data_IF_085666367023
#
_entry.id   IF_085666367023
#
_cell.length_a   1.000
_cell.length_b   1.000
_cell.length_c   1.000
_cell.angle_alpha   90.00
_cell.angle_beta   90.00
_cell.angle_gamma   90.00
#
_symmetry.space_group_name_H-M   'P 1'
#
loop_
_entity.id
_entity.type
_entity.pdbx_description
1 polymer ?
#
# COMPACT_ATOMS: atom_id res chain seq x y z
N UNK A 1 9.47 18.82 0.10
CA UNK A 1 9.12 17.40 -0.75
C UNK A 1 9.09 17.57 -2.19
N UNK A 2 9.84 17.25 -2.55
CA UNK A 2 10.51 17.41 -4.00
C UNK A 2 9.24 16.79 -4.96
N UNK A 3 8.26 17.71 -5.88
CA UNK A 3 7.56 17.10 -6.82
C UNK A 3 7.60 16.47 -7.53
N UNK A 4 9.06 16.82 -8.20
CA UNK A 4 9.30 16.21 -9.50
C UNK A 4 9.41 14.58 -9.53
N UNK A 5 10.04 14.15 -7.46
CA UNK A 5 9.67 12.71 -7.91
C UNK A 5 8.71 11.81 -7.90
N UNK A 6 7.58 12.35 -7.95
CA UNK A 6 6.01 11.99 -7.62
C UNK A 6 6.12 11.26 -9.73
N UNK A 7 6.38 10.71 -10.06
CA UNK A 7 6.19 10.45 -11.00
C UNK A 7 5.44 8.89 -11.63
N UNK A 8 5.20 8.14 -10.66
CA UNK A 8 4.78 6.37 -10.69
C UNK A 8 3.18 6.97 -10.29
N UNK A 9 1.97 6.10 -11.10
CA UNK A 9 0.41 6.28 -10.93
C UNK A 9 0.56 5.13 -9.70
N UNK A 10 -0.19 5.66 -8.42
CA UNK A 10 -0.71 4.16 -7.93
C UNK A 10 -2.18 4.44 -7.59
N UNK A 11 -2.60 3.29 -7.43
CA UNK A 11 -3.99 3.63 -7.15
C UNK A 11 -4.43 2.55 -5.69
N UNK A 12 -4.97 3.34 -5.01
CA UNK A 12 -5.50 2.78 -3.37
C UNK A 12 -6.81 2.26 -3.36
N UNK A 13 -6.95 0.75 -3.14
CA UNK A 13 -8.44 -0.01 -2.91
C UNK A 13 -8.28 -0.27 -1.53
N UNK A 14 -10.06 0.08 -1.30
CA UNK A 14 -10.48 -0.09 -0.08
C UNK A 14 -11.28 -1.54 0.23
N UNK A 15 -11.12 -1.99 1.06
CA UNK A 15 -11.62 -3.66 1.60
C UNK A 15 -13.26 -2.88 1.98
N UNK A 16 -14.19 -4.20 1.24
CA UNK A 16 -15.36 -3.44 1.46
C UNK A 16 -16.44 -5.40 1.65
N UNK A 17 -16.83 -5.40 3.03
CA UNK A 17 -17.68 -7.11 3.23
C UNK A 17 -18.80 -6.65 2.36
N UNK A 18 -19.11 -7.64 1.46
CA UNK A 18 -20.08 -8.07 0.63
C UNK A 18 -20.45 -9.68 0.98
N UNK A 19 -22.17 -9.07 1.22
CA UNK A 19 -22.91 -10.31 1.48
C UNK A 19 -23.40 -10.98 0.74
N UNK A 20 -23.21 -12.03 0.06
CA UNK A 20 -23.83 -13.33 -0.95
C UNK A 20 -25.75 -13.12 -0.31
N UNK A 21 -26.43 -13.48 -1.11
CA UNK A 21 -27.64 -14.50 -1.32
C UNK A 21 -27.95 -15.27 -0.36
N UNK A 22 -27.00 -15.71 0.10
CA UNK A 22 -26.84 -17.17 0.86
C UNK A 22 -26.65 -16.71 2.47
N UNK A 23 -25.77 -15.41 2.38
CA UNK A 23 -25.16 -14.94 3.77
C UNK A 23 -24.08 -15.47 3.96
N UNK A 24 -23.10 -15.44 2.76
CA UNK A 24 -21.44 -15.72 3.07
C UNK A 24 -21.16 -14.37 2.78
N UNK A 25 -20.04 -14.35 3.91
CA UNK A 25 -19.18 -12.90 3.72
C UNK A 25 -18.08 -13.05 2.83
N UNK A 26 -17.78 -11.91 1.63
CA UNK A 26 -16.57 -12.27 1.13
C UNK A 26 -15.88 -10.45 0.90
N UNK A 27 -14.78 -10.81 0.88
CA UNK A 27 -13.99 -9.13 0.69
C UNK A 27 -14.15 -9.10 -0.87
N UNK A 28 -14.56 -7.67 -1.30
CA UNK A 28 -14.45 -7.21 -2.39
C UNK A 28 -13.64 -5.92 -2.35
N UNK A 29 -12.41 -5.34 -3.40
CA UNK A 29 -11.72 -4.55 -3.27
C UNK A 29 -12.05 -3.59 -4.77
N UNK A 30 -12.25 -2.32 -4.10
CA UNK A 30 -12.74 -1.11 -5.18
C UNK A 30 -11.94 0.02 -4.94
N UNK A 31 -11.87 0.64 -6.25
CA UNK A 31 -10.72 1.65 -6.25
C UNK A 31 -11.23 3.14 -5.63
N UNK A 32 -10.91 3.33 -5.09
CA UNK A 32 -11.64 4.60 -3.91
C UNK A 32 -10.64 5.51 -4.56
N UNK A 33 -9.28 5.71 -4.49
CA UNK A 33 -8.22 7.01 -4.62
C UNK A 33 -7.17 6.38 -5.73
N UNK A 34 -6.64 7.52 -6.80
CA UNK A 34 -5.20 7.61 -7.82
C UNK A 34 -4.61 8.14 -7.28
N UNK A 35 -3.10 8.35 -7.69
CA UNK A 35 -2.45 9.89 -7.45
C UNK A 35 -1.20 8.72 -7.80
N UNK A 36 -0.29 10.24 -8.26
CA UNK A 36 1.12 9.89 -8.45
C UNK A 36 1.98 10.00 -7.33
N UNK A 37 2.86 8.99 -7.36
CA UNK A 37 3.64 9.10 -5.67
C UNK A 37 5.02 8.86 -6.39
N UNK A 38 5.88 8.63 -5.24
CA UNK A 38 7.65 8.38 -5.43
C UNK A 38 7.39 6.89 -4.74
N UNK A 39 8.06 6.00 -5.61
CA UNK A 39 8.36 4.88 -5.47
C UNK A 39 9.58 4.51 -4.94
N UNK A 40 10.15 3.54 -3.86
CA UNK A 40 11.23 3.69 -3.35
C UNK A 40 11.67 2.36 -2.71
N UNK A 41 12.76 1.82 -2.83
CA UNK A 41 12.68 0.13 -2.11
C UNK A 41 12.63 -0.90 -3.20
N UNK A 42 12.45 -0.42 -4.71
CA UNK A 42 11.69 -1.29 -5.58
C UNK A 42 13.04 -2.34 -5.99
N UNK A 43 13.52 -3.25 -5.28
CA UNK A 43 14.02 -4.36 -5.26
C UNK A 43 14.58 -4.71 -3.91
N UNK A 44 15.49 -5.85 -3.85
CA UNK A 44 16.21 -6.39 -2.91
C UNK A 44 16.63 -5.52 -1.35
N UNK A 45 16.49 -4.69 -1.45
CA UNK A 45 17.16 -3.22 -0.36
C UNK A 45 16.35 -3.34 0.89
N UNK A 46 14.55 -3.47 0.48
CA UNK A 46 14.17 -3.63 1.83
C UNK A 46 13.54 -5.40 1.53
N UNK A 47 13.79 -5.84 1.40
CA UNK A 47 13.78 -7.48 1.78
C UNK A 47 14.77 -7.63 3.31
N UNK A 48 13.88 -7.92 4.07
CA UNK A 48 14.79 -8.60 5.39
C UNK A 48 14.27 -9.68 5.30
N UNK A 49 15.14 -11.11 4.93
CA UNK A 49 15.15 -12.26 5.50
C UNK A 49 14.29 -12.62 6.90
N UNK A 50 12.86 -13.23 6.61
CA UNK A 50 12.48 -13.77 7.84
C UNK A 50 12.21 -14.71 8.23
N UNK A 51 12.92 -15.58 8.86
CA UNK A 51 12.68 -17.05 9.47
C UNK A 51 10.91 -17.48 10.23
N UNK A 52 10.53 -17.73 8.90
CA UNK A 52 9.31 -17.87 10.02
C UNK A 52 9.39 -19.47 9.20
N UNK A 53 9.44 -20.66 10.36
CA UNK A 53 9.27 -22.23 10.33
C UNK A 53 9.50 -22.64 8.90
N UNK A 54 10.80 -22.82 9.06
CA UNK A 54 11.25 -23.59 7.88
C UNK A 54 10.96 -23.12 6.27
N UNK A 55 10.78 -22.22 5.54
CA UNK A 55 10.75 -21.34 4.21
C UNK A 55 11.44 -19.98 4.60
N UNK A 56 12.51 -20.00 3.47
CA UNK A 56 13.07 -18.74 3.66
C UNK A 56 12.07 -17.41 2.71
N UNK A 57 11.29 -16.39 3.05
CA UNK A 57 10.74 -15.69 2.93
C UNK A 57 11.37 -14.68 2.36
N UNK A 58 11.48 -14.52 1.49
CA UNK A 58 11.71 -12.97 0.48
C UNK A 58 10.16 -11.62 0.81
N UNK A 59 10.29 -10.73 1.63
CA UNK A 59 9.68 -10.20 1.73
C UNK A 59 10.07 -9.40 0.95
N UNK A 60 9.61 -8.95 -0.41
CA UNK A 60 9.89 -7.91 -1.14
C UNK A 60 9.08 -6.43 -0.52
N UNK A 61 9.67 -5.78 0.02
CA UNK A 61 8.71 -4.59 0.47
C UNK A 61 8.79 -3.27 -0.44
N UNK A 62 7.88 -2.54 -0.32
CA UNK A 62 8.00 -0.71 -1.14
C UNK A 62 7.58 -0.27 -0.46
N UNK A 63 8.44 1.10 -0.42
CA UNK A 63 7.95 2.31 0.05
C UNK A 63 6.79 3.28 -1.15
N UNK A 64 5.71 3.59 -0.72
CA UNK A 64 4.94 5.08 -1.36
C UNK A 64 5.17 5.91 -0.77
N UNK A 65 5.67 7.26 -1.41
CA UNK A 65 5.45 8.12 -0.36
C UNK A 65 4.46 9.08 -1.76
N UNK A 66 3.09 9.56 -0.91
CA UNK A 66 2.68 10.51 -1.74
C UNK A 66 2.06 11.84 -1.12
N UNK A 67 1.60 12.65 -2.09
CA UNK A 67 1.29 14.29 -1.46
C UNK A 67 0.16 13.98 -0.39
N UNK A 68 0.59 15.01 0.77
CA UNK A 68 -1.29 14.92 1.62
C UNK A 68 -2.04 15.70 1.12
N UNK A 69 -3.12 15.14 1.02
CA UNK A 69 -4.26 15.44 1.28
C UNK A 69 -5.68 14.30 2.03
N UNK A 70 -6.68 15.18 2.40
CA UNK A 70 -7.83 14.40 3.39
C UNK A 70 -7.81 13.09 2.61
N UNK A 71 -7.85 12.29 1.64
CA UNK A 71 -8.17 11.23 1.27
C UNK A 71 -6.89 10.71 1.81
N UNK A 72 -6.19 10.67 1.17
CA UNK A 72 -4.59 10.05 1.67
C UNK A 72 -4.43 9.99 3.03
N UNK A 73 -5.39 10.98 3.73
CA UNK A 73 -4.93 11.14 5.56
C UNK A 73 -6.03 9.53 5.83
N UNK A 74 -7.01 9.35 5.16
CA UNK A 74 -7.83 8.34 5.42
C UNK A 74 -7.45 6.97 5.73
N UNK A 75 -6.70 6.21 4.97
CA UNK A 75 -5.62 5.04 4.27
C UNK A 75 -5.11 4.81 5.60
N UNK A 76 -5.87 3.03 5.32
CA UNK A 76 -4.83 2.70 6.90
C UNK A 76 -4.67 1.57 6.73
N UNK A 77 -3.44 0.86 7.19
CA UNK A 77 -2.98 -0.53 6.70
C UNK A 77 -3.64 -1.86 6.39
N UNK A 78 -5.46 -1.68 7.64
CA UNK A 78 -6.17 -2.94 7.82
C UNK A 78 -7.27 -2.93 6.77
N UNK A 79 -7.33 -1.76 6.10
CA UNK A 79 -8.90 -1.03 5.37
C UNK A 79 -8.49 -0.73 4.21
N UNK A 80 -6.94 -0.70 3.55
CA UNK A 80 -6.73 -0.38 2.43
C UNK A 80 -5.19 -1.03 1.95
N UNK A 81 -5.29 -1.78 0.72
CA UNK A 81 -4.19 -1.62 -0.70
C UNK A 81 -4.12 -0.96 -1.44
N UNK A 82 -2.45 -1.09 -2.18
CA UNK A 82 -1.93 -0.37 -3.25
C UNK A 82 -2.14 -1.18 -4.26
N UNK A 83 -2.14 -0.29 -5.45
CA UNK A 83 -2.84 -1.35 -6.74
C UNK A 83 -0.96 -0.12 -7.46
N UNK A 84 -0.08 -0.96 -7.62
CA UNK A 84 1.39 -0.25 -8.60
C UNK A 84 1.46 -1.44 -9.62
N UNK A 85 1.83 -1.04 -11.07
CA UNK A 85 2.38 -1.79 -12.24
C UNK A 85 1.07 -3.23 -12.11
N UNK A 86 0.48 -3.30 -11.62
CA UNK A 86 -0.66 -4.22 -11.60
C UNK A 86 -0.62 -5.34 -10.79
N UNK A 87 0.33 -5.30 -9.87
CA UNK A 87 0.55 -5.91 -8.61
C UNK A 87 -0.26 -4.93 -7.76
N UNK A 88 -0.17 -5.96 -6.39
CA UNK A 88 -1.15 -5.72 -5.16
C UNK A 88 -0.13 -6.02 -4.84
N UNK A 89 -0.14 -4.84 -3.27
CA UNK A 89 0.64 -4.31 -2.27
C UNK A 89 -0.26 -4.30 -1.18
N UNK A 90 -0.40 -4.97 0.12
CA UNK A 90 -1.06 -4.93 1.28
C UNK A 90 -0.56 -3.42 2.11
N UNK A 91 -0.77 -3.21 2.47
CA UNK A 91 -0.32 -1.75 3.18
C UNK A 91 0.49 -1.90 4.78
N UNK A 92 1.66 -2.04 5.16
CA UNK A 92 2.22 -2.90 6.48
C UNK A 92 1.97 -1.58 7.32
N UNK A 93 2.20 -0.48 7.35
CA UNK A 93 2.27 0.39 7.91
C UNK A 93 2.03 2.11 7.16
N UNK A 94 1.43 2.90 8.07
CA UNK A 94 1.39 4.49 7.45
C UNK A 94 2.29 5.74 8.32
N UNK A 95 2.70 5.92 7.80
CA UNK A 95 4.04 7.30 8.67
C UNK A 95 3.44 8.78 7.57
N UNK A 96 3.25 9.75 9.03
CA UNK A 96 2.64 10.87 8.64
C UNK A 96 3.92 12.09 8.32
N UNK A 97 5.10 11.47 8.43
CA UNK A 97 6.57 12.32 8.15
C UNK A 97 6.24 13.52 9.24
N UNK A 98 6.40 12.95 10.80
CA UNK A 98 5.56 14.03 11.85
C UNK A 98 4.66 14.90 11.74
N UNK A 99 3.91 14.35 11.08
CA UNK A 99 2.18 15.05 10.64
C UNK A 99 2.41 16.43 10.48
N UNK A 100 3.33 16.93 9.68
CA UNK A 100 3.55 18.27 9.04
C UNK A 100 2.69 18.52 7.48
N UNK A 101 1.78 17.32 7.43
CA UNK A 101 0.71 17.83 6.56
C UNK A 101 0.98 17.82 4.79
N UNK A 102 2.09 17.67 4.57
CA UNK A 102 3.17 17.70 3.65
C UNK A 102 3.07 16.55 2.37
N UNK A 103 3.26 15.17 2.94
CA UNK A 103 3.43 14.10 2.73
C UNK A 103 2.96 12.74 3.25
N UNK A 104 2.85 11.87 2.90
CA UNK A 104 2.90 10.47 4.08
C UNK A 104 3.79 9.14 3.09
N UNK A 105 4.19 8.89 3.63
CA UNK A 105 4.83 7.67 3.41
C UNK A 105 3.79 6.32 3.45
N UNK A 106 3.77 5.25 2.61
CA UNK A 106 3.29 3.54 2.80
C UNK A 106 4.56 2.87 2.79
N UNK A 107 4.76 1.92 4.10
CA UNK A 107 5.58 0.85 3.78
C UNK A 107 4.35 -0.22 3.03
N UNK A 108 4.90 -0.74 2.27
CA UNK A 108 3.80 -1.84 1.68
C UNK A 108 5.17 -3.38 1.56
N UNK A 109 4.21 -4.49 1.18
CA UNK A 109 4.38 -5.60 1.24
C UNK A 109 3.48 -6.55 -0.22
N UNK A 110 4.71 -6.81 -1.01
CA UNK A 110 3.44 -7.62 -2.55
C UNK A 110 2.78 -8.93 -1.44
N UNK A 111 1.97 -8.86 -1.81
CA UNK A 111 0.90 -9.65 -2.04
C UNK A 111 1.17 -11.11 -2.87
N UNK A 112 1.47 -12.04 -2.43
CA UNK A 112 1.72 -13.12 -3.23
C UNK A 112 0.31 -14.03 -3.30
N UNK A 113 0.09 -14.34 -4.51
CA UNK A 113 -0.73 -15.28 -5.73
C UNK A 113 -0.51 -16.69 -5.64
#
# INVERSE_FOLDING_TARGET
>A
MDIALMNEKVVFQKCSVVVDRIGNRRNEWTDEYCCFATIGGEGLASSREAETAGTVVEDVGMTVTVRYCKKTAGIRSVTHRILFRDQVYDIVSVDHLNYKKKCMKFTCRKVRR
#
